data_IF_606654098206
#
_entry.id   IF_606654098206
#
_cell.length_a   1.000
_cell.length_b   1.000
_cell.length_c   1.000
_cell.angle_alpha   90.00
_cell.angle_beta   90.00
_cell.angle_gamma   90.00
#
_symmetry.space_group_name_H-M   'P 1'
#
loop_
_entity.id
_entity.type
_entity.pdbx_description
1 polymer ?
#
# COMPACT_ATOMS: atom_id res chain seq x y z
N UNK A 1 -19.83 33.77 10.49
CA UNK A 1 -19.94 32.33 11.65
C UNK A 1 -19.20 31.56 11.02
N UNK A 2 -17.67 30.72 11.53
CA UNK A 2 -16.94 29.94 12.56
C UNK A 2 -17.36 28.82 11.75
N UNK A 3 -16.28 27.98 11.26
CA UNK A 3 -15.29 27.53 11.59
C UNK A 3 -14.55 26.52 11.12
N UNK A 4 -13.46 26.59 10.20
CA UNK A 4 -12.18 26.09 10.38
C UNK A 4 -12.08 24.59 10.48
N UNK A 5 -10.99 23.45 9.70
CA UNK A 5 -10.25 22.54 10.11
C UNK A 5 -10.70 20.85 10.13
N UNK A 6 -10.83 20.07 9.58
CA UNK A 6 -10.23 18.62 9.01
C UNK A 6 -9.23 18.46 8.25
N UNK A 7 -8.29 19.25 8.79
CA UNK A 7 -6.61 18.48 7.96
C UNK A 7 -5.95 18.80 9.16
N UNK A 8 -6.13 17.91 10.19
CA UNK A 8 -5.26 17.85 11.26
C UNK A 8 -4.12 16.56 11.00
N UNK A 9 -3.11 17.22 10.65
CA UNK A 9 -1.62 16.50 11.27
C UNK A 9 -1.56 15.26 10.04
N UNK A 10 -1.19 15.11 9.31
CA UNK A 10 -0.59 13.95 8.46
C UNK A 10 0.68 13.97 8.46
N UNK A 11 1.32 14.56 9.69
CA UNK A 11 2.18 13.92 10.31
C UNK A 11 2.80 14.11 11.45
N UNK A 12 1.93 13.79 12.68
CA UNK A 12 1.51 13.24 13.48
C UNK A 12 2.38 11.48 13.78
N UNK A 13 3.72 10.99 14.34
CA UNK A 13 4.31 10.36 14.38
C UNK A 13 4.32 9.77 15.60
N UNK A 14 3.46 8.61 16.27
CA UNK A 14 3.28 7.90 17.21
C UNK A 14 4.65 7.55 17.49
N UNK A 15 5.00 7.48 18.79
CA UNK A 15 5.95 6.50 19.06
C UNK A 15 5.91 5.06 19.58
N UNK A 16 5.63 4.03 18.98
CA UNK A 16 5.68 3.11 19.16
C UNK A 16 7.02 2.01 19.31
N UNK A 17 6.91 1.58 20.55
CA UNK A 17 7.67 0.65 20.93
C UNK A 17 7.62 -0.49 20.86
N UNK A 18 8.40 -1.43 19.87
CA UNK A 18 8.76 -2.48 19.25
C UNK A 18 9.67 -3.23 20.28
N UNK A 19 9.21 -4.70 20.13
CA UNK A 19 10.45 -5.54 20.91
C UNK A 19 10.63 -6.32 19.85
N UNK A 20 12.47 -6.54 19.15
CA UNK A 20 12.92 -7.22 18.13
C UNK A 20 14.14 -8.02 18.64
N UNK A 21 14.57 -8.96 17.96
CA UNK A 21 15.60 -9.77 18.64
C UNK A 21 16.98 -8.97 18.70
N UNK A 22 17.85 -9.44 19.81
CA UNK A 22 19.02 -8.66 19.97
C UNK A 22 20.41 -8.34 19.19
N UNK A 23 20.51 -9.77 18.77
CA UNK A 23 21.38 -10.05 17.48
C UNK A 23 20.74 -9.15 16.08
N UNK A 24 19.65 -8.80 16.22
CA UNK A 24 19.18 -8.34 14.64
C UNK A 24 19.10 -6.76 14.80
N UNK A 25 18.96 -6.38 16.04
CA UNK A 25 18.96 -4.81 16.69
C UNK A 25 20.25 -4.68 16.53
N UNK A 26 21.19 -5.68 16.83
CA UNK A 26 22.85 -5.11 17.30
C UNK A 26 23.65 -5.23 15.63
N UNK A 27 23.26 -5.89 14.62
CA UNK A 27 23.60 -5.99 12.76
C UNK A 27 23.24 -5.04 12.53
N UNK A 28 22.15 -4.65 12.56
CA UNK A 28 21.59 -3.20 12.25
C UNK A 28 22.28 -2.10 12.40
N UNK A 29 22.34 -2.04 13.66
CA UNK A 29 23.44 -0.92 14.47
C UNK A 29 25.18 -1.10 13.28
N UNK A 30 25.29 -2.27 13.60
CA UNK A 30 26.61 -2.21 13.09
C UNK A 30 27.21 -1.70 11.18
N UNK A 31 25.62 -2.12 10.51
CA UNK A 31 25.41 -1.94 9.25
C UNK A 31 25.27 -0.04 9.57
N UNK A 32 24.61 0.09 10.32
CA UNK A 32 24.08 1.59 10.40
C UNK A 32 22.48 1.81 9.64
N UNK A 33 22.38 0.60 9.74
CA UNK A 33 20.88 0.75 9.39
C UNK A 33 19.52 1.41 10.83
N UNK A 34 19.41 2.06 9.99
CA UNK A 34 17.94 2.79 11.10
C UNK A 34 16.84 1.96 11.16
N UNK A 35 16.83 1.54 12.29
CA UNK A 35 15.84 0.40 12.53
C UNK A 35 14.41 0.96 12.72
N UNK A 36 14.31 2.17 13.08
CA UNK A 36 12.70 2.60 12.70
C UNK A 36 12.33 2.92 11.27
N UNK A 37 13.45 3.78 10.41
CA UNK A 37 12.90 3.79 9.10
C UNK A 37 12.72 2.02 8.44
N UNK A 38 13.51 1.66 8.95
CA UNK A 38 13.21 -0.04 8.28
C UNK A 38 11.40 -0.95 8.77
N UNK A 39 11.58 -0.39 9.78
CA UNK A 39 9.90 -1.13 10.68
C UNK A 39 9.35 0.05 9.75
N UNK A 40 9.00 1.57 9.41
CA UNK A 40 8.42 2.25 8.53
C UNK A 40 8.26 1.64 7.44
N UNK A 41 9.31 1.42 6.65
CA UNK A 41 8.83 0.86 5.36
C UNK A 41 8.79 -0.69 5.31
N UNK A 42 8.54 -2.07 6.41
CA UNK A 42 8.45 -2.95 6.03
C UNK A 42 6.66 -3.02 6.39
N UNK A 43 6.16 -2.10 7.51
CA UNK A 43 4.90 -1.74 7.52
C UNK A 43 4.21 -1.20 7.23
N UNK A 44 4.67 -0.16 6.16
CA UNK A 44 3.95 0.24 5.06
C UNK A 44 4.25 -0.62 3.44
N UNK A 45 4.75 -1.48 3.74
CA UNK A 45 4.49 -2.57 2.41
C UNK A 45 3.67 -3.16 2.53
N UNK A 46 3.78 -3.86 3.69
CA UNK A 46 2.34 -5.37 4.45
C UNK A 46 1.20 -4.59 4.11
N UNK A 47 1.11 -3.53 4.79
CA UNK A 47 -0.01 -2.84 4.90
C UNK A 47 -0.41 -2.34 3.05
N UNK A 48 0.12 -2.20 2.36
CA UNK A 48 -0.08 -1.47 0.81
C UNK A 48 -0.56 -3.56 0.12
N UNK A 49 -0.02 -4.38 0.56
CA UNK A 49 -0.35 -5.73 0.24
C UNK A 49 -1.72 -6.10 0.62
N UNK A 50 -1.80 -5.60 1.72
CA UNK A 50 -3.01 -6.44 2.68
C UNK A 50 -3.88 -5.69 1.81
N UNK A 51 -4.11 -4.13 1.65
CA UNK A 51 -5.10 -3.43 1.11
C UNK A 51 -5.18 -3.72 -0.49
N UNK A 52 -3.88 -4.25 -1.22
CA UNK A 52 -4.06 -4.12 -2.38
C UNK A 52 -5.33 -5.63 -2.67
N UNK A 53 -4.88 -6.62 -1.98
CA UNK A 53 -5.50 -8.01 -1.60
C UNK A 53 -7.22 -8.00 -1.45
N UNK A 54 -7.58 -6.91 -0.08
CA UNK A 54 -8.60 -6.26 -0.31
C UNK A 54 -9.76 -5.74 -1.28
N UNK A 55 -8.41 -5.07 -1.99
CA UNK A 55 -9.19 -4.06 -2.89
C UNK A 55 -9.80 -4.93 -4.03
N UNK A 56 -8.95 -6.34 -4.34
CA UNK A 56 -8.73 -6.88 -5.54
C UNK A 56 -10.19 -8.22 -4.64
N UNK A 57 -10.34 -8.62 -3.71
CA UNK A 57 -11.58 -8.90 -3.50
C UNK A 57 -12.80 -8.49 -3.62
N UNK A 58 -12.98 -7.47 -3.10
CA UNK A 58 -13.65 -6.30 -3.45
C UNK A 58 -14.18 -6.00 -4.66
N UNK A 59 -13.29 -6.36 -5.78
CA UNK A 59 -13.66 -5.93 -7.05
C UNK A 59 -13.49 -7.07 -8.09
N UNK A 60 -13.66 -8.03 -7.16
CA UNK A 60 -13.44 -9.82 -8.06
C UNK A 60 -14.54 -9.57 -9.19
N UNK A 61 -15.82 -9.30 -8.67
CA UNK A 61 -17.03 -9.26 -9.33
C UNK A 61 -17.03 -8.60 -10.51
N UNK A 62 -16.61 -7.33 -10.44
CA UNK A 62 -16.74 -5.61 -11.20
C UNK A 62 -15.10 -6.13 -12.53
N UNK A 63 -13.80 -6.90 -11.70
CA UNK A 63 -12.90 -7.25 -13.43
C UNK A 63 -13.56 -8.68 -14.04
N UNK A 64 -14.64 -9.65 -13.12
CA UNK A 64 -15.11 -10.63 -13.79
C UNK A 64 -16.44 -10.39 -14.84
N UNK A 65 -17.01 -9.35 -14.70
CA UNK A 65 -17.49 -8.83 -15.35
C UNK A 65 -16.65 -7.93 -17.03
N UNK A 66 -16.21 -7.12 -16.32
CA UNK A 66 -15.60 -6.72 -17.41
C UNK A 66 -14.52 -6.99 -18.14
N UNK A 67 -13.94 -8.50 -18.10
CA UNK A 67 -13.14 -9.66 -18.26
C UNK A 67 -14.28 -10.56 -19.20
N UNK A 68 -15.07 -10.74 -18.92
CA UNK A 68 -16.48 -11.18 -19.88
C UNK A 68 -16.68 -10.21 -21.09
N UNK A 69 -16.98 -9.08 -20.82
CA UNK A 69 -17.21 -7.93 -21.78
C UNK A 69 -16.37 -7.79 -22.28
N UNK A 70 -15.35 -7.44 -22.34
CA UNK A 70 -13.88 -7.97 -23.24
C UNK A 70 -13.45 -9.26 -23.89
N UNK A 71 -13.68 -10.32 -23.89
CA UNK A 71 -13.82 -11.44 -23.92
C UNK A 71 -14.93 -11.61 -25.08
N UNK A 72 -16.27 -11.13 -24.71
CA UNK A 72 -17.39 -11.10 -25.85
C UNK A 72 -17.30 -10.04 -26.92
N UNK A 73 -16.90 -8.78 -26.83
CA UNK A 73 -16.80 -7.56 -27.57
C UNK A 73 -15.86 -7.49 -28.18
N UNK A 74 -14.52 -7.79 -27.82
CA UNK A 74 -13.15 -7.51 -27.97
C UNK A 74 -12.65 -6.58 -26.90
N UNK A 75 -11.46 -5.99 -27.30
CA UNK A 75 -10.78 -4.99 -26.26
C UNK A 75 -11.29 -3.45 -27.02
N UNK A 76 -11.76 -2.89 -25.94
CA UNK A 76 -12.99 -1.38 -26.71
C UNK A 76 -11.67 -0.39 -27.21
N UNK A 77 -11.28 -0.04 -28.43
CA UNK A 77 -10.93 0.91 -29.46
C UNK A 77 -9.32 0.65 -29.40
N UNK A 78 -9.04 -1.36 -29.12
CA UNK A 78 -8.06 -1.89 -30.35
C UNK A 78 -7.46 -1.47 -31.41
N UNK A 79 -8.48 -0.91 -32.24
CA UNK A 79 -7.95 -0.28 -33.89
C UNK A 79 -7.33 0.83 -33.92
N UNK A 80 -7.39 1.52 -32.66
CA UNK A 80 -6.36 2.62 -32.11
C UNK A 80 -4.85 2.55 -32.01
N UNK A 81 -4.68 1.39 -31.07
CA UNK A 81 -3.42 1.51 -30.50
C UNK A 81 -2.67 1.44 -31.71
N UNK A 82 -1.70 2.03 -31.18
CA UNK A 82 -0.34 1.87 -32.42
C UNK A 82 0.89 1.09 -31.02
N UNK A 83 1.37 0.27 -32.14
CA UNK A 83 2.76 -0.73 -31.25
C UNK A 83 3.70 0.34 -32.07
#
# INVERSE_FOLDING_TARGET
>A
MRTKSSQENAFARKNTNVSLPEDMVSEAKNLGISISRACERGLAMEISERKAALWLEKNQAAIDEWNAFIEENGVPYAQFRQF
#
